data_IF_904079592578
#
_entry.id   IF_904079592578
#
_cell.length_a   1.000
_cell.length_b   1.000
_cell.length_c   1.000
_cell.angle_alpha   90.00
_cell.angle_beta   90.00
_cell.angle_gamma   90.00
#
_symmetry.space_group_name_H-M   'P 1'
#
loop_
_entity.id
_entity.type
_entity.pdbx_description
1 polymer ?
#
# COMPACT_ATOMS: atom_id res chain seq x y z
N UNK A 1 -7.49 -8.55 -4.15
CA UNK A 1 -8.26 -7.17 -4.16
C UNK A 1 -7.42 -6.26 -5.63
N UNK A 2 -7.55 -6.69 -6.30
CA UNK A 2 -7.23 -6.12 -7.87
C UNK A 2 -7.88 -6.37 -9.03
N UNK A 3 -9.30 -6.95 -9.26
CA UNK A 3 -9.49 -7.87 -9.96
C UNK A 3 -9.34 -6.48 -11.61
N UNK A 4 -10.10 -5.17 -10.90
CA UNK A 4 -10.21 -4.06 -11.68
C UNK A 4 -8.66 -3.76 -12.98
N UNK A 5 -7.62 -4.21 -12.36
CA UNK A 5 -6.49 -4.14 -12.86
C UNK A 5 -6.77 -4.25 -14.20
N UNK A 6 -6.80 -5.66 -14.41
CA UNK A 6 -6.84 -6.48 -15.80
C UNK A 6 -8.05 -5.92 -16.72
N UNK A 7 -8.36 -5.03 -16.61
CA UNK A 7 -10.14 -4.80 -17.32
C UNK A 7 -9.44 -3.87 -18.74
N UNK A 8 -8.83 -2.70 -18.04
CA UNK A 8 -8.22 -1.53 -18.45
C UNK A 8 -7.04 -2.35 -20.02
N UNK A 9 -6.28 -3.02 -19.77
CA UNK A 9 -5.07 -3.81 -20.84
C UNK A 9 -5.88 -4.41 -22.02
N UNK A 10 -6.78 -5.13 -21.11
CA UNK A 10 -7.89 -5.92 -22.44
C UNK A 10 -8.66 -4.83 -22.97
N UNK A 11 -9.23 -4.05 -22.52
CA UNK A 11 -9.61 -2.57 -23.58
C UNK A 11 -8.97 -1.99 -24.57
N UNK A 12 -7.63 -1.47 -23.83
CA UNK A 12 -6.38 -0.85 -24.59
C UNK A 12 -6.27 -1.61 -25.47
N UNK A 13 -6.05 -3.11 -25.91
CA UNK A 13 -5.81 -4.08 -26.84
C UNK A 13 -6.63 -4.03 -27.93
N UNK A 14 -8.15 -3.87 -27.50
CA UNK A 14 -9.32 -4.25 -28.46
C UNK A 14 -9.06 -2.70 -29.15
N UNK A 15 -9.33 -1.45 -28.64
CA UNK A 15 -9.10 -0.52 -29.28
C UNK A 15 -8.29 -0.19 -30.19
N UNK A 16 -6.99 -0.37 -29.59
CA UNK A 16 -5.69 -0.37 -30.96
C UNK A 16 -5.88 -1.25 -32.11
N UNK A 17 -6.75 -3.05 -32.00
CA UNK A 17 -7.16 -3.88 -32.92
C UNK A 17 -7.62 -2.89 -33.80
N UNK A 18 -9.16 -1.93 -33.00
CA UNK A 18 -10.00 -1.48 -34.07
C UNK A 18 -9.53 -0.37 -34.82
N UNK A 19 -8.41 0.37 -34.31
CA UNK A 19 -7.69 1.55 -34.93
C UNK A 19 -6.88 0.89 -36.34
N UNK A 20 -6.11 -0.49 -36.02
CA UNK A 20 -5.17 -1.10 -37.24
C UNK A 20 -5.90 -1.67 -38.22
N UNK A 21 -7.30 -1.78 -37.37
CA UNK A 21 -8.51 -2.37 -38.50
C UNK A 21 -9.24 -1.17 -39.25
N UNK A 22 -9.29 -0.25 -38.83
CA UNK A 22 -9.61 1.35 -39.77
C UNK A 22 -8.59 1.93 -40.38
N UNK A 23 -7.72 1.38 -40.14
CA UNK A 23 -6.12 2.29 -41.02
C UNK A 23 -6.27 0.99 -42.05
N UNK A 24 -6.57 0.01 -42.36
CA UNK A 24 -6.09 -0.87 -43.23
C UNK A 24 -7.20 -1.40 -44.15
N UNK A 25 -8.48 -0.59 -43.98
CA UNK A 25 -9.96 -0.68 -44.51
C UNK A 25 -9.62 1.22 -45.38
N UNK A 26 -8.85 1.78 -44.84
CA UNK A 26 -8.63 3.00 -45.36
C UNK A 26 -7.40 3.13 -46.70
N UNK A 27 -6.22 2.52 -46.04
CA UNK A 27 -5.66 2.08 -47.08
C UNK A 27 -6.66 1.01 -48.50
N UNK A 28 -7.06 0.60 -48.18
CA UNK A 28 -7.83 -0.63 -49.35
C UNK A 28 -8.56 0.54 -49.66
N UNK A 29 -8.97 1.37 -49.05
CA UNK A 29 -10.04 2.27 -50.14
C UNK A 29 -9.53 2.93 -50.97
N UNK A 30 -8.34 3.45 -50.78
CA UNK A 30 -7.81 4.37 -51.67
C UNK A 30 -6.86 3.84 -52.80
N UNK A 31 -6.98 2.21 -53.08
CA UNK A 31 -6.50 1.49 -54.24
C UNK A 31 -7.26 0.93 -54.59
N UNK A 32 -8.65 1.00 -54.08
CA UNK A 32 -10.11 0.79 -55.41
C UNK A 32 -10.29 1.21 -56.61
N UNK A 33 -10.04 2.46 -56.59
CA UNK A 33 -9.75 4.15 -57.04
C UNK A 33 -9.76 3.49 -58.50
N UNK A 34 -8.83 2.41 -59.01
CA UNK A 34 -8.02 2.24 -60.49
C UNK A 34 -8.53 1.14 -61.55
N UNK A 35 -9.91 1.43 -61.46
CA UNK A 35 -10.68 0.17 -63.06
C UNK A 35 -10.41 1.53 -63.56
N UNK A 36 -10.46 1.20 -64.88
CA UNK A 36 -9.97 2.09 -66.23
C UNK A 36 -11.24 2.15 -66.94
N UNK A 37 -12.58 1.25 -66.51
CA UNK A 37 -13.77 1.72 -67.80
C UNK A 37 -14.89 1.45 -67.22
N UNK A 38 -15.38 2.05 -65.82
CA UNK A 38 -17.17 2.50 -65.51
C UNK A 38 -18.05 1.32 -65.59
N UNK A 39 -17.69 0.24 -65.96
CA UNK A 39 -18.06 -0.94 -66.63
C UNK A 39 -18.59 -1.31 -65.28
N UNK A 40 -18.10 -1.08 -63.40
CA UNK A 40 -18.32 -1.98 -62.69
C UNK A 40 -18.54 -0.49 -61.53
N UNK A 41 -19.62 0.29 -62.31
CA UNK A 41 -19.78 1.87 -60.98
C UNK A 41 -20.79 1.65 -59.76
N UNK A 42 -21.90 0.58 -60.58
CA UNK A 42 -22.48 -0.08 -59.23
C UNK A 42 -22.41 -0.69 -58.41
N UNK A 43 -21.40 -2.07 -58.79
CA UNK A 43 -20.83 -2.60 -57.88
C UNK A 43 -19.51 -2.07 -56.67
N UNK A 44 -18.77 -0.69 -57.73
CA UNK A 44 -18.19 0.02 -56.44
C UNK A 44 -18.56 1.02 -55.99
N UNK A 45 -20.00 1.33 -56.49
CA UNK A 45 -20.66 2.28 -55.45
C UNK A 45 -21.17 1.33 -53.87
N UNK A 46 -21.52 0.11 -54.33
CA UNK A 46 -22.02 -0.56 -52.92
C UNK A 46 -20.69 -1.22 -52.60
N UNK A 47 -19.89 -1.17 -53.37
CA UNK A 47 -18.81 -1.72 -51.91
C UNK A 47 -18.11 -0.95 -51.39
N UNK A 48 -17.87 0.01 -51.78
CA UNK A 48 -17.54 1.41 -51.51
C UNK A 48 -18.24 2.07 -49.47
N UNK A 49 -20.05 2.29 -50.27
CA UNK A 49 -20.84 2.32 -48.95
C UNK A 49 -20.74 1.28 -48.00
N UNK A 50 -20.64 -0.11 -48.17
CA UNK A 50 -20.65 -1.23 -47.50
C UNK A 50 -19.03 -1.27 -46.63
N UNK A 51 -18.10 -0.29 -47.12
CA UNK A 51 -17.20 -0.40 -46.38
C UNK A 51 -16.97 0.57 -45.83
N UNK A 52 -17.49 2.11 -46.31
CA UNK A 52 -17.56 3.14 -45.64
C UNK A 52 -18.39 2.72 -44.18
N UNK A 53 -19.52 2.06 -44.61
CA UNK A 53 -20.83 1.56 -43.06
C UNK A 53 -19.46 0.74 -42.14
N UNK A 54 -18.63 0.09 -42.92
CA UNK A 54 -17.98 -0.84 -41.61
C UNK A 54 -17.10 0.47 -40.90
N UNK A 55 -16.76 1.26 -41.91
CA UNK A 55 -15.50 1.97 -41.26
C UNK A 55 -16.09 3.10 -39.84
N UNK A 56 -17.81 3.36 -40.40
CA UNK A 56 -18.32 3.75 -39.37
C UNK A 56 -18.58 3.55 -38.16
N UNK A 57 -19.04 2.14 -38.19
CA UNK A 57 -19.47 1.00 -37.13
C UNK A 57 -17.69 0.78 -36.25
N UNK A 58 -17.03 0.69 -36.63
CA UNK A 58 -15.29 0.52 -35.65
C UNK A 58 -15.18 1.67 -35.78
N UNK A 59 -15.84 2.62 -35.76
CA UNK A 59 -15.38 3.86 -35.15
C UNK A 59 -16.50 4.06 -34.10
N UNK A 60 -17.23 4.06 -34.43
CA UNK A 60 -18.47 3.68 -32.89
C UNK A 60 -17.92 2.92 -32.08
N UNK A 61 -17.98 1.88 -32.04
CA UNK A 61 -17.05 0.84 -31.24
C UNK A 61 -16.32 1.05 -30.37
N UNK A 62 -15.14 1.90 -31.33
CA UNK A 62 -13.94 2.64 -30.72
C UNK A 62 -14.01 3.43 -29.75
N UNK A 63 -14.57 4.48 -30.03
CA UNK A 63 -15.49 5.51 -28.84
C UNK A 63 -16.22 5.14 -27.86
N UNK A 64 -17.28 4.02 -27.85
CA UNK A 64 -17.50 3.17 -26.97
C UNK A 64 -16.59 2.79 -26.07
N UNK A 65 -15.47 1.97 -26.93
CA UNK A 65 -14.99 1.34 -25.83
C UNK A 65 -13.85 2.50 -25.43
N UNK A 66 -13.63 3.44 -25.85
CA UNK A 66 -12.70 4.88 -25.04
C UNK A 66 -13.60 5.19 -23.93
N UNK A 67 -14.58 5.55 -23.93
CA UNK A 67 -15.86 5.73 -22.81
C UNK A 67 -15.76 4.88 -21.56
N UNK A 68 -15.63 3.60 -21.94
CA UNK A 68 -15.36 2.55 -21.17
C UNK A 68 -14.38 2.24 -20.19
N UNK A 69 -13.33 3.00 -21.44
CA UNK A 69 -11.57 3.05 -20.48
C UNK A 69 -12.04 4.00 -19.79
N UNK A 70 -12.19 5.30 -19.73
CA UNK A 70 -12.42 6.36 -18.99
C UNK A 70 -12.98 5.60 -17.45
N UNK A 71 -14.16 5.12 -17.93
CA UNK A 71 -14.68 4.53 -16.49
C UNK A 71 -13.78 3.43 -15.67
N UNK A 72 -13.45 2.61 -16.36
CA UNK A 72 -12.51 1.64 -15.84
C UNK A 72 -11.54 2.36 -14.93
N UNK A 73 -10.67 4.09 -15.66
CA UNK A 73 -8.97 4.35 -15.19
C UNK A 73 -9.93 5.15 -13.46
N UNK A 74 -11.47 5.37 -13.40
CA UNK A 74 -12.07 5.84 -12.39
C UNK A 74 -12.39 4.75 -11.45
N UNK A 75 -12.57 3.50 -11.70
CA UNK A 75 -12.59 2.63 -10.85
C UNK A 75 -10.90 1.90 -10.44
N UNK A 76 -9.92 2.25 -11.03
CA UNK A 76 -8.59 1.44 -10.76
C UNK A 76 -8.52 2.42 -9.92
N UNK A 77 -8.75 3.98 -10.10
CA UNK A 77 -8.15 5.22 -8.90
C UNK A 77 -8.83 4.59 -7.81
N UNK A 78 -9.91 4.39 -7.84
CA UNK A 78 -10.51 4.42 -6.26
C UNK A 78 -10.23 2.80 -5.72
N UNK A 79 -9.96 2.12 -6.59
CA UNK A 79 -9.28 0.87 -6.12
C UNK A 79 -8.22 0.84 -5.59
N UNK A 80 -7.08 1.35 -6.46
CA UNK A 80 -5.97 1.99 -5.71
C UNK A 80 -5.87 2.58 -4.60
N UNK A 81 -6.44 3.94 -4.16
CA UNK A 81 -6.76 4.75 -2.87
C UNK A 81 -7.06 3.64 -1.58
N UNK A 82 -8.57 2.96 -2.13
CA UNK A 82 -8.55 1.82 -1.17
C UNK A 82 -7.49 0.63 -0.94
N UNK A 83 -6.53 -0.03 -1.56
CA UNK A 83 -5.41 -0.60 -1.26
C UNK A 83 -4.18 0.40 -0.61
N UNK A 84 -3.74 1.14 -1.03
CA UNK A 84 -3.16 1.78 -0.30
C UNK A 84 -3.24 2.03 1.58
N UNK A 85 -4.27 2.63 1.90
CA UNK A 85 -4.96 2.63 3.23
C UNK A 85 -4.71 1.08 3.83
N UNK A 86 -5.45 0.52 3.24
CA UNK A 86 -5.54 -1.41 3.53
C UNK A 86 -4.21 -1.58 4.00
N UNK A 87 -3.12 -1.51 2.93
CA UNK A 87 -1.91 -2.17 3.38
C UNK A 87 -1.07 -1.49 4.26
N UNK A 88 -1.12 -0.11 4.28
CA UNK A 88 -0.77 0.03 5.29
C UNK A 88 -0.95 -0.27 7.17
N UNK A 89 -2.41 -0.57 6.96
CA UNK A 89 -3.00 -1.40 7.72
C UNK A 89 -2.90 -2.51 8.55
N UNK A 90 -2.49 -3.23 7.40
CA UNK A 90 -2.38 -4.89 7.28
C UNK A 90 -1.09 -4.74 7.68
N UNK A 91 -0.19 -4.08 7.32
CA UNK A 91 1.72 -4.47 6.97
C UNK A 91 2.15 -3.66 8.50
N UNK A 92 1.21 -2.42 9.32
CA UNK A 92 1.40 -1.92 10.61
C UNK A 92 0.84 -3.21 11.52
N UNK A 93 -0.43 -3.82 11.58
CA UNK A 93 -1.05 -5.09 11.51
C UNK A 93 -0.10 -6.51 11.76
N UNK A 94 0.44 -6.63 10.65
CA UNK A 94 1.52 -7.63 10.97
C UNK A 94 2.86 -7.65 11.36
N UNK A 95 3.30 -6.43 11.35
CA UNK A 95 4.42 -6.06 12.51
C UNK A 95 4.67 -6.70 13.75
N UNK A 96 3.27 -5.42 14.15
CA UNK A 96 2.96 -5.48 16.04
C UNK A 96 2.33 -6.90 16.39
N UNK A 97 1.92 -7.67 15.31
CA UNK A 97 1.67 -9.42 15.97
C UNK A 97 2.37 -9.92 15.71
N UNK A 98 3.91 -10.09 14.87
CA UNK A 98 5.33 -10.17 15.01
C UNK A 98 5.62 -9.67 16.28
N UNK A 99 5.91 -8.59 16.34
CA UNK A 99 6.34 -8.15 17.30
C UNK A 99 5.97 -8.89 18.86
N UNK A 100 4.64 -8.98 18.82
CA UNK A 100 3.95 -9.37 20.00
C UNK A 100 4.42 -11.45 20.32
N UNK A 101 4.08 -12.04 19.11
CA UNK A 101 4.31 -13.46 19.10
C UNK A 101 5.86 -13.53 19.29
N UNK A 102 7.17 -12.56 18.87
CA UNK A 102 8.61 -12.57 19.46
C UNK A 102 8.48 -12.56 20.94
N UNK A 103 8.21 -11.43 21.81
CA UNK A 103 7.69 -11.50 22.90
C UNK A 103 7.58 -12.40 23.72
N UNK A 104 6.10 -13.17 23.35
CA UNK A 104 5.67 -14.37 23.72
C UNK A 104 6.96 -15.74 23.61
N UNK A 105 7.74 -15.53 22.82
CA UNK A 105 8.31 -16.60 22.67
C UNK A 105 9.40 -17.05 23.54
N UNK A 106 10.35 -15.19 23.80
CA UNK A 106 11.26 -14.90 24.38
C UNK A 106 11.10 -15.26 26.07
N UNK A 107 9.74 -14.89 26.41
CA UNK A 107 9.55 -14.57 27.86
C UNK A 107 9.02 -16.68 28.06
N UNK A 108 8.90 -17.41 27.01
CA UNK A 108 8.61 -18.69 27.61
C UNK A 108 9.66 -19.37 27.72
N UNK A 109 10.92 -19.00 26.54
CA UNK A 109 12.14 -19.50 26.76
C UNK A 109 12.74 -18.96 28.00
N UNK A 110 12.72 -17.53 28.47
CA UNK A 110 13.15 -17.18 29.53
C UNK A 110 13.01 -17.98 30.73
N UNK A 111 11.20 -18.36 31.40
CA UNK A 111 10.74 -19.00 32.09
C UNK A 111 11.18 -20.16 32.33
N UNK A 112 11.43 -21.32 30.88
CA UNK A 112 12.46 -22.41 30.67
C UNK A 112 13.92 -22.35 31.45
N UNK A 113 14.39 -21.37 31.21
CA UNK A 113 15.81 -21.30 31.43
C UNK A 113 15.66 -21.01 33.24
N UNK A 114 15.01 -19.89 33.38
CA UNK A 114 14.80 -19.85 34.97
C UNK A 114 14.42 -21.14 35.98
N UNK A 115 13.93 -22.23 35.24
CA UNK A 115 13.54 -23.33 35.53
C UNK A 115 14.20 -24.46 35.62
N UNK A 116 15.05 -24.25 34.33
CA UNK A 116 16.44 -25.25 34.32
C UNK A 116 17.62 -24.93 35.39
N UNK A 117 18.08 -23.87 35.66
CA UNK A 117 18.66 -23.06 36.48
C UNK A 117 18.36 -23.38 38.45
N UNK A 118 16.92 -23.49 38.33
CA UNK A 118 16.52 -23.91 40.00
C UNK A 118 16.71 -25.07 40.03
N UNK A 119 16.73 -26.12 39.19
CA UNK A 119 17.03 -27.47 39.29
C UNK A 119 18.39 -27.52 39.04
N UNK A 120 19.58 -26.82 38.52
CA UNK A 120 20.91 -27.43 38.70
C UNK A 120 21.02 -26.46 40.08
N UNK A 121 21.33 -26.53 40.77
CA UNK A 121 22.54 -26.04 42.08
C UNK A 121 23.65 -25.48 41.52
N UNK A 122 23.51 -24.31 40.44
CA UNK A 122 24.84 -23.87 40.30
C UNK A 122 24.27 -22.20 40.76
N UNK A 123 25.33 -22.27 42.15
CA UNK A 123 25.35 -21.25 42.82
C UNK A 123 26.00 -20.02 41.65
N UNK A 124 25.41 -18.91 41.72
CA UNK A 124 25.46 -17.91 41.36
C UNK A 124 27.11 -17.13 41.50
N UNK A 125 27.51 -17.19 40.95
CA UNK A 125 29.24 -16.18 40.42
C UNK A 125 29.48 -15.34 40.50
N UNK A 126 28.41 -14.57 39.47
CA UNK A 126 28.25 -12.95 39.51
C UNK A 126 27.67 -12.12 40.71
N UNK A 127 28.51 -11.21 41.62
CA UNK A 127 28.08 -10.48 42.26
C UNK A 127 27.91 -9.36 41.19
N UNK A 128 26.87 -8.94 41.37
CA UNK A 128 25.87 -7.66 40.93
C UNK A 128 26.89 -6.68 41.59
N UNK A 129 28.25 -6.12 40.93
CA UNK A 129 28.69 -5.11 41.34
C UNK A 129 27.86 -3.65 40.71
N UNK A 130 26.97 -2.95 41.37
CA UNK A 130 26.56 -1.83 40.65
C UNK A 130 27.57 -0.90 40.17
N UNK A 131 27.92 -0.59 39.02
CA UNK A 131 28.72 0.70 38.72
C UNK A 131 28.96 2.14 39.53
N UNK A 132 29.49 2.45 39.66
CA UNK A 132 30.14 3.34 40.58
C UNK A 132 29.21 4.96 40.53
N UNK A 133 28.33 4.90 39.56
CA UNK A 133 27.15 5.70 39.01
C UNK A 133 26.09 5.64 39.67
N UNK A 134 25.56 4.56 39.87
CA UNK A 134 24.11 3.86 40.42
C UNK A 134 24.59 3.97 42.20
N UNK A 135 25.70 4.09 42.73
CA UNK A 135 25.63 4.26 44.20
C UNK A 135 25.48 5.05 44.38
N UNK A 136 26.07 6.37 43.97
CA UNK A 136 25.97 7.98 44.20
C UNK A 136 24.60 8.80 44.22
N UNK A 137 24.08 8.10 43.34
CA UNK A 137 22.20 8.36 43.08
C UNK A 137 21.52 7.82 44.29
N UNK A 138 21.96 6.51 44.90
CA UNK A 138 20.96 6.12 46.24
C UNK A 138 21.84 6.60 47.36
N UNK A 139 22.82 7.14 47.63
CA UNK A 139 23.27 8.18 48.61
C UNK A 139 23.19 9.85 48.19
N UNK A 140 22.77 10.12 46.99
CA UNK A 140 22.37 11.40 47.14
C UNK A 140 21.02 11.61 47.27
N UNK A 141 19.89 10.56 46.64
CA UNK A 141 18.56 10.49 47.64
C UNK A 141 18.47 9.70 49.05
N UNK A 142 19.24 9.08 49.41
CA UNK A 142 19.05 9.24 50.91
C UNK A 142 19.37 10.66 51.37
N UNK A 143 20.16 10.91 51.21
CA UNK A 143 20.54 12.31 51.49
C UNK A 143 19.60 13.55 51.70
N UNK A 144 18.94 13.60 50.75
CA UNK A 144 17.84 14.79 50.19
C UNK A 144 16.53 14.17 51.29
N UNK A 145 16.13 13.06 51.72
CA UNK A 145 15.36 12.81 52.46
C UNK A 145 15.26 13.12 54.15
N UNK A 146 16.59 13.68 54.24
CA UNK A 146 16.53 14.15 55.60
C UNK A 146 16.82 15.49 55.88
N UNK A 147 16.45 16.74 55.27
CA UNK A 147 15.99 17.97 55.18
C UNK A 147 15.07 18.24 55.81
N UNK A 148 13.79 17.71 55.60
CA UNK A 148 12.49 18.18 55.67
C UNK A 148 11.89 18.36 57.03
N UNK A 149 12.62 18.14 58.29
CA UNK A 149 11.97 17.84 59.47
C UNK A 149 12.67 18.86 60.33
N UNK A 150 13.16 20.01 59.79
CA UNK A 150 13.37 20.82 61.14
C UNK A 150 13.16 22.28 60.61
N UNK A 151 12.04 22.50 60.75
CA UNK A 151 11.63 24.02 61.17
C UNK A 151 9.99 23.66 61.27
N UNK A 152 9.60 23.60 62.73
CA UNK A 152 8.22 24.40 63.24
C UNK A 152 8.36 24.89 64.34
N UNK A 153 9.29 26.12 64.79
CA UNK A 153 9.17 26.86 65.94
C UNK A 153 9.14 28.10 65.97
N UNK A 154 7.34 28.55 66.34
CA UNK A 154 6.75 29.67 66.97
C UNK A 154 7.33 30.76 67.07
N UNK A 155 7.28 31.85 66.41
CA UNK A 155 7.48 32.99 66.22
C UNK A 155 6.15 34.10 67.27
N UNK A 156 6.90 34.28 68.21
CA UNK A 156 6.28 35.64 69.08
C UNK A 156 6.51 36.66 68.83
N UNK A 157 5.67 37.36 68.25
CA UNK A 157 5.63 38.89 68.21
C UNK A 157 5.70 39.96 69.91
N UNK A 158 6.71 40.57 69.33
CA UNK A 158 7.14 41.32 70.64
C UNK A 158 6.89 42.66 70.12
N UNK A 159 5.59 43.71 70.64
CA UNK A 159 5.55 45.05 70.09
C UNK A 159 6.86 45.93 70.63
N UNK A 160 6.99 46.71 69.53
CA UNK A 160 6.98 48.44 69.66
C UNK A 160 7.06 49.48 68.79
#
# INVERSE_FOLDING_TARGET
>A
MLLSLSRPTSVISSINTSRKSIERNYNSLSRSTRWPLGLLDETRQRLNEEKEEKVRRTKEEAEVLGKELRYTQQVVAAELAGWQDLHEKMGRKAIKDLAKSMLIKERTALEGIKRAIRKLKVVPVVQFRPSMTEGLVLEAEANNGNLIDADEGVVEEVSV
#
